data_IF_396737274914
#
_entry.id   IF_396737274914
#
_cell.length_a   1.000
_cell.length_b   1.000
_cell.length_c   1.000
_cell.angle_alpha   90.00
_cell.angle_beta   90.00
_cell.angle_gamma   90.00
#
_symmetry.space_group_name_H-M   'P 1'
#
loop_
_entity.id
_entity.type
_entity.pdbx_description
1 polymer ?
#
# COMPACT_ATOMS: atom_id res chain seq x y z
N UNK A 1 2.21 11.79 -23.14
CA UNK A 1 1.17 12.76 -23.36
C UNK A 1 -0.23 11.47 -23.40
N UNK A 2 -0.81 11.23 -22.83
CA UNK A 2 -2.01 10.61 -22.83
C UNK A 2 -2.93 10.77 -22.02
N UNK A 3 -3.87 11.38 -22.05
CA UNK A 3 -5.59 11.29 -21.40
C UNK A 3 -5.69 10.31 -21.04
N UNK A 4 -5.89 9.38 -19.83
CA UNK A 4 -6.76 8.15 -19.76
C UNK A 4 -7.89 8.34 -20.76
N UNK A 5 -8.42 7.97 -21.49
CA UNK A 5 -9.84 7.88 -22.31
C UNK A 5 -10.17 6.91 -22.70
N UNK A 6 -9.31 6.01 -22.60
CA UNK A 6 -9.49 4.45 -22.88
C UNK A 6 -9.38 3.85 -21.76
N UNK A 7 -9.69 1.94 -21.93
CA UNK A 7 -9.13 1.34 -20.70
C UNK A 7 -7.93 0.97 -21.41
N UNK A 8 -7.49 0.82 -22.55
CA UNK A 8 -6.43 0.88 -23.07
C UNK A 8 -5.01 1.35 -22.51
N UNK A 9 -5.01 2.75 -22.49
CA UNK A 9 -4.35 3.61 -21.32
C UNK A 9 -3.74 3.01 -20.48
N UNK A 10 -4.52 2.19 -19.63
CA UNK A 10 -3.60 1.29 -18.44
C UNK A 10 -3.10 0.25 -19.04
N UNK A 11 -3.01 -0.23 -19.94
CA UNK A 11 -2.23 -1.38 -20.46
C UNK A 11 -0.84 -0.86 -21.04
N UNK A 12 -0.12 -1.58 -20.06
CA UNK A 12 1.64 -1.26 -20.46
C UNK A 12 1.85 -1.99 -21.44
N UNK A 13 2.34 -1.35 -22.63
CA UNK A 13 3.56 -1.86 -23.52
C UNK A 13 4.65 -2.49 -23.42
N UNK A 14 5.22 -2.43 -22.39
CA UNK A 14 6.15 -2.52 -22.01
C UNK A 14 6.46 -4.00 -21.25
N UNK A 15 7.06 -4.91 -21.72
CA UNK A 15 7.72 -6.23 -21.05
C UNK A 15 8.09 -6.11 -19.70
N UNK A 16 8.92 -5.01 -18.93
CA UNK A 16 9.03 -5.34 -17.80
C UNK A 16 8.22 -5.10 -16.70
N UNK A 17 6.76 -4.42 -17.41
CA UNK A 17 5.64 -4.39 -16.41
C UNK A 17 4.76 -5.33 -16.47
N UNK A 18 5.03 -5.85 -17.62
CA UNK A 18 3.90 -7.22 -17.31
C UNK A 18 5.11 -8.30 -16.93
N UNK A 19 6.29 -8.14 -16.12
CA UNK A 19 6.87 -9.49 -15.17
C UNK A 19 6.76 -9.07 -13.93
N UNK A 20 5.99 -7.76 -14.00
CA UNK A 20 5.35 -7.69 -12.00
C UNK A 20 4.48 -8.55 -11.89
N UNK A 21 3.41 -9.63 -12.92
CA UNK A 21 3.13 -9.97 -12.58
C UNK A 21 3.65 -11.90 -12.19
N UNK A 22 4.78 -11.94 -12.27
CA UNK A 22 5.51 -12.85 -11.85
C UNK A 22 6.38 -12.53 -11.05
N UNK A 23 6.67 -11.73 -10.62
CA UNK A 23 6.96 -10.93 -9.46
C UNK A 23 6.67 -10.84 -8.09
N UNK A 24 5.00 -10.84 -8.49
CA UNK A 24 3.60 -10.98 -7.35
C UNK A 24 3.86 -12.09 -6.71
N UNK A 25 3.95 -13.46 -8.16
CA UNK A 25 3.86 -14.63 -7.54
C UNK A 25 5.21 -15.11 -6.58
N UNK A 26 6.42 -14.31 -6.96
CA UNK A 26 8.05 -14.68 -6.32
C UNK A 26 7.96 -14.23 -5.01
N UNK A 27 6.64 -13.01 -5.02
CA UNK A 27 6.90 -12.30 -3.64
C UNK A 27 6.10 -13.26 -2.71
N UNK A 28 4.67 -13.51 -3.18
CA UNK A 28 3.89 -14.72 -2.43
C UNK A 28 4.33 -16.21 -1.81
N UNK A 29 5.60 -16.83 -3.04
CA UNK A 29 6.10 -17.79 -2.65
C UNK A 29 7.29 -17.69 -1.39
N UNK A 30 8.05 -16.21 -1.74
CA UNK A 30 8.77 -15.73 -0.78
C UNK A 30 8.50 -15.33 0.87
N UNK A 31 7.10 -15.27 0.93
CA UNK A 31 5.90 -15.35 2.14
C UNK A 31 5.80 -16.14 2.89
N UNK A 32 5.66 -17.44 1.97
CA UNK A 32 5.56 -18.20 2.15
C UNK A 32 6.87 -19.57 2.51
N UNK A 33 7.78 -18.86 2.57
CA UNK A 33 9.10 -19.57 3.14
C UNK A 33 9.03 -20.23 4.15
N UNK A 34 9.03 -19.19 5.58
CA UNK A 34 8.91 -19.67 6.57
C UNK A 34 7.88 -20.30 7.14
N UNK A 35 6.64 -20.09 6.47
CA UNK A 35 5.66 -21.84 7.13
C UNK A 35 5.65 -23.00 6.13
N UNK A 36 6.66 -22.89 4.90
CA UNK A 36 7.20 -23.76 4.21
C UNK A 36 8.12 -24.44 5.16
N UNK A 37 8.89 -24.29 5.62
CA UNK A 37 10.35 -24.50 6.20
C UNK A 37 9.82 -25.13 7.74
N UNK A 38 9.06 -24.68 7.97
CA UNK A 38 8.54 -25.37 9.91
C UNK A 38 7.58 -26.86 8.85
N UNK A 39 7.08 -26.81 8.04
CA UNK A 39 6.04 -27.85 7.46
C UNK A 39 7.16 -28.74 7.16
N UNK A 40 7.76 -28.61 6.33
CA UNK A 40 9.17 -29.53 5.82
C UNK A 40 9.81 -30.14 6.99
N UNK A 41 10.56 -28.86 7.89
CA UNK A 41 11.27 -29.89 8.69
C UNK A 41 10.45 -30.61 9.87
N UNK A 42 9.45 -30.23 10.06
CA UNK A 42 8.88 -31.49 11.12
C UNK A 42 8.11 -32.43 10.02
N UNK A 43 7.89 -32.40 8.76
CA UNK A 43 7.60 -33.73 8.18
C UNK A 43 8.39 -34.17 8.23
N UNK A 44 10.33 -33.68 7.18
CA UNK A 44 11.47 -34.66 7.71
C UNK A 44 11.16 -35.47 8.90
N UNK A 45 11.17 -34.95 10.03
CA UNK A 45 11.54 -35.74 11.80
C UNK A 45 10.13 -36.38 11.39
N UNK A 46 9.14 -36.84 11.12
CA UNK A 46 8.14 -37.81 10.81
C UNK A 46 8.30 -38.48 10.24
N UNK A 47 8.65 -38.38 8.96
CA UNK A 47 8.85 -39.35 7.91
C UNK A 47 9.95 -40.68 8.17
N UNK A 48 10.94 -39.86 8.93
CA UNK A 48 12.09 -40.89 9.35
C UNK A 48 12.03 -42.06 10.44
N UNK A 49 10.87 -41.68 10.79
CA UNK A 49 10.13 -42.84 12.05
C UNK A 49 8.74 -43.15 11.23
N UNK A 50 8.26 -43.41 10.87
CA UNK A 50 6.60 -43.57 10.33
C UNK A 50 6.94 -44.66 9.02
N UNK A 51 6.11 -45.54 9.07
CA UNK A 51 6.30 -46.75 8.01
C UNK A 51 5.55 -46.10 7.11
N UNK A 52 5.86 -46.20 5.96
CA UNK A 52 4.97 -45.93 4.79
C UNK A 52 3.41 -46.37 4.42
N UNK A 53 3.28 -47.08 5.20
CA UNK A 53 2.02 -47.84 5.20
C UNK A 53 1.10 -46.70 5.74
N UNK A 54 1.32 -46.07 6.36
CA UNK A 54 0.41 -44.99 7.44
C UNK A 54 0.10 -43.53 6.78
N UNK A 55 0.68 -43.22 6.26
CA UNK A 55 0.96 -42.11 5.12
C UNK A 55 0.00 -41.59 4.46
N UNK A 56 -1.06 -42.38 4.13
CA UNK A 56 -2.08 -42.34 2.93
C UNK A 56 -3.53 -41.91 3.82
N UNK A 57 -3.26 -41.44 4.87
CA UNK A 57 -4.84 -40.95 5.41
C UNK A 57 -4.74 -39.36 6.15
N UNK A 58 -5.29 -38.81 5.06
CA UNK A 58 -5.45 -37.15 4.92
C UNK A 58 -6.47 -37.03 5.48
N UNK A 59 -7.07 -36.18 5.94
CA UNK A 59 -8.14 -35.63 6.40
C UNK A 59 -9.33 -35.81 5.12
N UNK A 60 -9.74 -37.27 5.47
CA UNK A 60 -11.05 -37.03 4.25
C UNK A 60 -11.81 -36.36 4.54
N UNK A 61 -11.79 -34.83 3.85
CA UNK A 61 -12.73 -34.26 3.22
C UNK A 61 -13.64 -34.58 2.97
N UNK A 62 -15.46 -35.10 3.65
CA UNK A 62 -16.06 -35.51 2.82
C UNK A 62 -16.35 -34.50 1.86
N UNK A 63 -16.83 -35.11 0.22
CA UNK A 63 -16.80 -34.23 -0.62
C UNK A 63 -16.10 -33.23 -1.42
N UNK A 64 -16.28 -32.04 -2.35
CA UNK A 64 -15.70 -31.34 -2.87
C UNK A 64 -14.44 -30.48 -1.83
N UNK A 65 -15.09 -30.43 -0.44
CA UNK A 65 -14.29 -29.48 0.50
C UNK A 65 -12.81 -28.81 -0.01
N UNK A 66 -11.88 -30.21 -0.09
CA UNK A 66 -10.58 -29.54 -0.05
C UNK A 66 -10.45 -29.32 -1.60
N UNK A 67 -10.89 -29.15 -2.31
CA UNK A 67 -10.79 -28.53 -4.05
C UNK A 67 -11.42 -27.17 -3.99
N UNK A 68 -12.99 -27.15 -2.90
CA UNK A 68 -13.39 -25.54 -2.79
C UNK A 68 -12.18 -24.64 -2.07
N UNK A 69 -11.72 -25.50 -0.99
CA UNK A 69 -10.02 -25.02 0.04
C UNK A 69 -9.12 -24.54 -0.79
N UNK A 70 -8.36 -25.36 -1.49
CA UNK A 70 -7.97 -25.20 -2.81
C UNK A 70 -7.78 -23.86 -3.66
N UNK A 71 -9.57 -23.91 -4.24
CA UNK A 71 -9.51 -22.69 -4.91
C UNK A 71 -9.19 -21.28 -4.40
N UNK A 72 -10.36 -21.14 -3.25
CA UNK A 72 -9.82 -20.21 -2.66
C UNK A 72 -8.78 -19.96 -2.30
N UNK A 73 -7.91 -20.28 -2.02
CA UNK A 73 -6.47 -20.32 -2.32
C UNK A 73 -5.86 -20.07 -2.77
N UNK A 74 -5.83 -20.65 -4.54
CA UNK A 74 -5.05 -20.05 -5.60
C UNK A 74 -5.51 -19.44 -6.79
N UNK A 75 -6.97 -19.67 -6.59
CA UNK A 75 -7.64 -18.83 -7.68
C UNK A 75 -7.02 -16.85 -7.60
N UNK A 76 -7.18 -16.56 -6.52
CA UNK A 76 -7.09 -14.97 -6.52
C UNK A 76 -5.04 -14.97 -6.45
N UNK A 77 -4.60 -15.56 -6.32
CA UNK A 77 -3.47 -15.55 -6.33
C UNK A 77 -3.03 -15.57 -7.75
N UNK A 78 -3.53 -16.63 -8.46
CA UNK A 78 -3.24 -16.98 -10.01
C UNK A 78 -4.09 -16.37 -10.94
N UNK A 79 -5.35 -15.29 -10.37
CA UNK A 79 -5.90 -14.59 -11.45
C UNK A 79 -5.67 -13.11 -11.17
N UNK A 80 -4.71 -12.69 -9.94
CA UNK A 80 -3.97 -11.57 -9.71
C UNK A 80 -3.08 -11.86 -10.40
N UNK A 81 -1.98 -12.79 -10.64
CA UNK A 81 -0.88 -12.79 -11.73
C UNK A 81 -0.77 -12.68 -13.04
N UNK A 82 -2.08 -13.79 -13.35
CA UNK A 82 -2.56 -13.35 -14.60
C UNK A 82 -2.98 -12.11 -15.19
N UNK A 83 -3.66 -11.20 -14.65
CA UNK A 83 -4.56 -10.05 -15.35
C UNK A 83 -2.96 -9.62 -14.83
N UNK A 84 -2.05 -8.88 -14.02
CA UNK A 84 -1.42 -8.49 -14.09
C UNK A 84 -0.32 -8.70 -15.07
N UNK A 85 -0.06 -9.79 -15.52
CA UNK A 85 0.60 -10.19 -16.38
C UNK A 85 0.26 -9.80 -18.21
N UNK A 86 -1.30 -10.31 -18.05
CA UNK A 86 -1.79 -9.91 -19.56
C UNK A 86 -1.86 -8.31 -19.86
N UNK A 87 -2.76 -7.97 -18.75
CA UNK A 87 -3.34 -6.26 -19.38
C UNK A 87 -1.82 -5.41 -18.90
N UNK A 88 -0.24 -5.57 -18.26
CA UNK A 88 0.82 -5.07 -18.46
C UNK A 88 0.69 -3.99 -16.71
N UNK A 89 -0.20 -4.46 -15.72
CA UNK A 89 -0.58 -3.57 -14.71
C UNK A 89 0.44 -4.22 -13.63
N UNK A 90 1.04 -3.02 -12.99
CA UNK A 90 1.86 -2.92 -11.62
C UNK A 90 1.25 -3.53 -10.60
N UNK A 91 1.47 -4.85 -10.43
CA UNK A 91 0.29 -5.49 -9.65
C UNK A 91 1.57 -5.40 -8.09
N UNK A 92 1.36 -5.39 -7.09
CA UNK A 92 1.85 -5.29 -5.63
C UNK A 92 1.64 -6.51 -4.84
N UNK A 93 2.13 -6.60 -4.27
CA UNK A 93 3.25 -8.12 -3.56
C UNK A 93 1.80 -7.89 -2.17
N UNK A 94 1.45 -6.82 -2.33
CA UNK A 94 0.63 -7.04 -0.52
C UNK A 94 -0.81 -7.62 -0.99
N UNK A 95 -0.90 -7.42 -2.75
CA UNK A 95 -2.62 -7.70 -2.55
C UNK A 95 -2.56 -9.04 -2.27
N UNK A 96 -2.16 -9.97 -1.98
CA UNK A 96 -1.81 -11.83 -1.80
C UNK A 96 -1.89 -11.88 -0.36
N UNK A 97 -2.05 -10.76 0.35
CA UNK A 97 -1.38 -11.12 1.97
C UNK A 97 -3.01 -11.83 2.59
N UNK A 98 -3.99 -11.22 2.04
CA UNK A 98 -5.15 -12.00 2.47
C UNK A 98 -5.60 -13.41 2.11
N UNK A 99 -4.98 -13.42 1.10
CA UNK A 99 -5.05 -15.13 0.88
C UNK A 99 -3.96 -16.33 1.63
N UNK A 100 -2.39 -15.85 1.43
CA UNK A 100 -1.81 -16.39 2.11
C UNK A 100 -1.91 -16.91 3.92
N UNK A 101 -2.96 -15.97 4.35
CA UNK A 101 -3.67 -16.57 5.66
C UNK A 101 -4.25 -17.81 5.79
N UNK A 102 -4.30 -18.58 4.28
CA UNK A 102 -5.30 -19.82 4.04
C UNK A 102 -3.96 -20.93 3.93
N UNK A 103 -3.01 -20.49 3.81
CA UNK A 103 -1.64 -21.50 3.43
C UNK A 103 -2.05 -22.23 4.79
N UNK A 104 -1.61 -21.86 5.69
CA UNK A 104 -1.56 -22.88 6.91
C UNK A 104 -2.57 -24.08 7.12
N UNK A 105 -3.67 -23.59 6.64
CA UNK A 105 -4.66 -25.17 6.35
C UNK A 105 -4.71 -25.48 5.16
N UNK A 106 -4.29 -25.00 4.46
CA UNK A 106 -4.39 -25.81 3.18
C UNK A 106 -3.16 -26.89 3.19
N UNK A 107 -1.73 -26.51 4.24
CA UNK A 107 -0.54 -27.39 4.22
C UNK A 107 -1.26 -28.35 5.50
N UNK A 108 -2.06 -28.23 6.81
CA UNK A 108 -2.56 -29.07 7.52
C UNK A 108 -3.62 -29.85 6.26
N UNK A 109 -4.42 -29.76 5.16
CA UNK A 109 -4.86 -30.58 4.47
C UNK A 109 -4.10 -31.70 3.93
N UNK A 110 -2.52 -31.39 3.55
CA UNK A 110 -1.88 -32.35 3.24
C UNK A 110 -1.15 -32.82 4.43
N UNK A 111 -1.36 -32.87 5.50
CA UNK A 111 -0.76 -33.34 6.82
C UNK A 111 -0.99 -34.80 6.91
N UNK A 112 -0.40 -35.84 6.89
CA UNK A 112 -0.81 -37.08 7.13
C UNK A 112 -1.79 -36.94 8.92
N UNK A 113 -2.88 -37.51 8.94
CA UNK A 113 -3.81 -37.69 10.49
C UNK A 113 -2.74 -38.88 11.02
N UNK A 114 -1.88 -38.59 11.64
CA UNK A 114 -0.87 -39.69 12.38
C UNK A 114 -1.10 -39.23 13.85
N UNK A 115 -2.21 -39.68 14.52
CA UNK A 115 -2.47 -39.84 16.10
C UNK A 115 -0.77 -40.07 16.88
N UNK A 116 -0.04 -39.25 16.46
CA UNK A 116 1.30 -39.10 17.55
C UNK A 116 1.47 -38.02 18.57
N UNK A 117 1.19 -38.10 19.82
CA UNK A 117 1.34 -37.04 20.43
C UNK A 117 2.68 -36.51 20.41
N UNK A 118 3.03 -36.87 19.96
CA UNK A 118 4.95 -36.39 19.56
C UNK A 118 4.70 -35.80 18.34
N UNK A 119 4.25 -35.84 17.11
CA UNK A 119 4.15 -35.19 16.21
C UNK A 119 3.14 -33.83 16.97
N UNK A 120 1.99 -33.74 17.13
CA UNK A 120 1.20 -32.85 18.04
C UNK A 120 2.31 -31.73 18.57
N UNK A 121 2.71 -32.19 19.44
CA UNK A 121 3.95 -31.11 20.53
C UNK A 121 5.05 -30.55 19.57
N UNK A 122 5.58 -31.12 18.59
CA UNK A 122 6.81 -30.81 18.04
C UNK A 122 6.32 -29.57 16.84
N UNK A 123 4.88 -29.91 16.43
CA UNK A 123 4.14 -29.10 15.56
C UNK A 123 3.78 -27.38 16.30
N UNK A 124 2.90 -27.75 18.23
CA UNK A 124 3.31 -26.80 18.31
C UNK A 124 4.21 -26.00 19.05
N UNK A 125 5.19 -26.78 19.30
CA UNK A 125 6.83 -26.35 19.96
C UNK A 125 6.89 -25.50 18.53
N UNK A 126 7.02 -25.67 17.35
CA UNK A 126 7.87 -24.76 16.22
C UNK A 126 6.75 -23.76 16.06
N UNK A 127 5.31 -23.51 15.86
CA UNK A 127 4.45 -23.07 16.11
C UNK A 127 4.61 -21.91 17.29
N UNK A 128 4.89 -22.45 18.59
CA UNK A 128 5.38 -21.28 19.47
C UNK A 128 6.55 -20.74 19.13
N UNK A 129 8.01 -21.40 18.52
CA UNK A 129 9.20 -20.84 18.40
C UNK A 129 9.06 -19.90 17.48
N UNK A 130 8.09 -19.93 16.24
CA UNK A 130 7.92 -18.64 15.19
C UNK A 130 6.78 -17.90 15.39
N UNK A 131 6.16 -17.93 16.79
CA UNK A 131 5.18 -16.98 17.09
C UNK A 131 5.79 -15.97 17.64
N UNK A 132 7.54 -16.53 18.41
CA UNK A 132 7.98 -15.47 19.06
C UNK A 132 9.08 -15.01 17.95
N UNK A 133 9.52 -15.85 17.33
CA UNK A 133 10.71 -15.56 16.18
C UNK A 133 10.17 -14.10 15.27
N UNK A 134 9.04 -14.89 14.56
CA UNK A 134 8.46 -13.64 13.42
C UNK A 134 8.30 -12.17 14.23
N UNK A 135 7.78 -11.69 15.26
CA UNK A 135 7.83 -10.32 15.82
C UNK A 135 9.17 -9.65 15.57
N UNK A 136 10.32 -10.61 16.54
CA UNK A 136 11.15 -10.10 16.60
C UNK A 136 12.35 -9.57 15.10
N UNK A 137 12.02 -11.44 14.15
CA UNK A 137 12.75 -10.40 12.61
C UNK A 137 11.45 -9.43 12.27
N UNK A 138 10.70 -8.93 12.00
CA UNK A 138 9.96 -8.07 12.05
C UNK A 138 10.06 -6.81 12.15
N UNK A 139 10.58 -6.83 13.45
CA UNK A 139 11.04 -5.80 14.66
C UNK A 139 12.62 -5.11 14.40
N UNK A 140 13.29 -6.08 14.01
CA UNK A 140 14.73 -6.40 13.86
C UNK A 140 14.62 -5.30 12.00
N UNK A 141 14.03 -5.78 10.93
CA UNK A 141 13.84 -5.60 9.63
C UNK A 141 12.91 -4.38 9.53
N UNK A 142 12.45 -3.67 10.43
CA UNK A 142 11.58 -2.70 10.01
C UNK A 142 12.44 -1.87 10.97
N UNK A 143 13.40 -1.63 12.02
CA UNK A 143 14.29 -0.76 12.32
C UNK A 143 15.40 -0.61 10.91
N UNK A 144 15.86 -2.19 10.53
CA UNK A 144 17.47 -2.22 9.51
C UNK A 144 16.54 -1.52 8.16
N UNK A 145 15.60 -1.06 7.50
CA UNK A 145 14.77 -0.66 6.96
C UNK A 145 14.07 0.44 6.73
N UNK A 146 14.66 1.32 7.95
CA UNK A 146 14.39 2.93 8.60
C UNK A 146 14.79 3.25 7.30
N UNK A 147 15.02 3.39 6.78
CA UNK A 147 15.96 4.43 4.99
C UNK A 147 14.68 4.60 4.35
N UNK A 148 13.62 4.01 4.07
CA UNK A 148 12.28 4.43 3.12
C UNK A 148 11.77 5.80 3.80
N UNK A 149 11.75 6.59 2.87
CA UNK A 149 10.97 8.00 2.94
C UNK A 149 9.66 8.25 3.33
N UNK A 150 9.02 7.03 2.90
CA UNK A 150 7.42 7.03 2.83
C UNK A 150 7.29 6.53 4.71
N UNK A 151 8.26 5.85 5.67
CA UNK A 151 8.03 5.07 6.92
C UNK A 151 8.63 6.79 7.54
N UNK A 152 9.15 7.55 7.31
CA UNK A 152 9.31 8.88 8.14
C UNK A 152 8.90 9.92 7.48
N UNK A 153 7.45 10.07 6.68
CA UNK A 153 7.07 11.08 6.42
C UNK A 153 6.24 11.90 7.75
N UNK A 154 6.42 12.96 8.26
CA UNK A 154 5.90 13.20 9.70
C UNK A 154 4.18 14.05 9.17
N UNK A 155 3.43 12.98 8.88
CA UNK A 155 1.95 12.76 8.23
C UNK A 155 1.22 13.10 9.35
N UNK A 156 1.30 12.92 10.91
CA UNK A 156 0.69 13.48 11.76
C UNK A 156 0.58 15.01 11.77
N UNK A 157 1.90 15.05 12.17
CA UNK A 157 2.31 16.61 12.63
C UNK A 157 1.81 17.51 11.66
N UNK A 158 1.65 16.96 10.05
CA UNK A 158 1.97 18.34 8.94
C UNK A 158 0.30 18.18 8.79
N UNK A 159 -0.84 16.97 9.54
CA UNK A 159 -1.94 16.83 8.99
C UNK A 159 -2.57 17.85 10.55
N UNK A 160 -2.42 17.86 11.57
CA UNK A 160 -2.88 18.87 12.80
C UNK A 160 -2.27 20.14 12.47
N UNK A 161 -1.09 20.35 12.19
CA UNK A 161 -1.09 21.94 11.40
C UNK A 161 -1.30 22.22 10.57
N UNK A 162 -1.76 21.59 9.48
CA UNK A 162 -2.51 22.21 8.27
C UNK A 162 -3.91 22.84 8.68
N UNK A 163 -4.71 21.41 9.68
CA UNK A 163 -5.88 21.61 9.82
C UNK A 163 -5.95 22.76 10.61
N UNK A 164 -5.60 23.08 11.76
CA UNK A 164 -5.39 23.92 12.61
C UNK A 164 -5.32 25.32 11.94
N UNK A 165 -4.25 25.61 10.96
CA UNK A 165 -4.24 26.65 10.54
C UNK A 165 -5.34 27.35 9.60
N UNK A 166 -6.26 26.07 8.99
CA UNK A 166 -7.50 26.42 8.15
C UNK A 166 -7.90 26.87 9.26
N UNK A 167 -8.25 26.10 10.35
CA UNK A 167 -9.66 26.27 11.47
C UNK A 167 -9.26 27.70 11.99
N UNK A 168 -8.38 28.10 12.09
CA UNK A 168 -7.43 29.66 12.43
C UNK A 168 -8.20 30.71 11.92
N UNK A 169 -7.78 30.45 10.18
CA UNK A 169 -7.93 31.55 9.08
C UNK A 169 -9.83 31.85 8.80
N UNK A 170 -10.49 31.10 8.44
CA UNK A 170 -11.62 30.06 8.17
C UNK A 170 -12.81 29.97 9.29
N UNK A 171 -12.92 29.84 10.09
CA UNK A 171 -13.33 29.21 11.11
C UNK A 171 -14.07 27.97 10.61
N UNK A 172 -13.58 27.29 9.88
CA UNK A 172 -14.35 26.21 9.13
C UNK A 172 -13.69 24.98 8.92
N UNK A 173 -14.14 23.60 8.93
CA UNK A 173 -13.60 22.10 8.59
C UNK A 173 -13.07 22.41 7.74
N UNK A 174 -11.64 21.75 7.52
CA UNK A 174 -11.10 21.96 6.23
C UNK A 174 -11.47 20.11 5.16
N UNK A 175 -12.18 20.65 4.16
CA UNK A 175 -12.69 19.65 3.30
C UNK A 175 -12.35 19.23 2.44
N UNK A 176 -11.03 20.25 1.70
CA UNK A 176 -10.58 19.78 0.32
C UNK A 176 -8.54 20.11 0.69
N UNK A 177 -7.83 19.44 0.44
CA UNK A 177 -6.44 19.45 0.23
C UNK A 177 -6.19 18.99 -1.23
N UNK A 178 -5.18 19.46 -2.04
CA UNK A 178 -4.30 19.49 -2.89
C UNK A 178 -2.78 19.24 -2.57
N UNK A 179 -2.08 18.63 -3.37
CA UNK A 179 -0.49 18.66 -3.70
C UNK A 179 0.01 17.44 -4.43
N UNK A 180 1.34 17.06 -3.73
CA UNK A 180 1.85 16.66 -4.50
C UNK A 180 1.47 15.02 -3.71
N UNK A 181 2.37 13.91 -4.09
CA UNK A 181 2.77 12.67 -3.79
C UNK A 181 1.56 11.85 -2.25
N UNK A 182 2.50 12.77 -1.42
CA UNK A 182 2.85 12.49 0.10
C UNK A 182 1.98 13.20 1.09
N UNK A 183 2.12 14.54 0.72
CA UNK A 183 1.47 15.62 1.55
C UNK A 183 -0.13 15.45 1.79
N UNK A 184 -0.95 15.49 0.78
CA UNK A 184 -2.48 15.40 0.99
C UNK A 184 -2.83 14.52 1.34
N UNK A 185 -2.18 13.16 1.33
CA UNK A 185 -2.57 12.26 1.24
C UNK A 185 -2.45 11.81 2.82
N UNK A 186 -0.96 12.35 3.86
CA UNK A 186 -1.06 12.12 5.00
C UNK A 186 -2.08 12.96 5.45
N UNK A 187 -2.07 14.61 5.05
CA UNK A 187 -3.34 15.25 5.84
C UNK A 187 -4.39 14.62 5.73
N UNK A 188 -5.10 13.99 4.66
CA UNK A 188 -6.55 13.60 4.70
C UNK A 188 -6.57 12.11 5.39
N UNK A 189 -5.67 11.78 5.76
CA UNK A 189 -5.29 10.63 6.71
C UNK A 189 -5.32 10.96 8.41
N UNK A 190 -4.61 11.72 8.52
CA UNK A 190 -4.53 12.28 10.45
C UNK A 190 -5.31 13.89 10.60
N UNK A 191 -6.24 14.23 9.61
CA UNK A 191 -6.32 15.38 9.92
C UNK A 191 -7.78 15.06 10.61
N UNK A 192 -8.28 15.74 11.50
CA UNK A 192 -9.90 15.25 12.37
C UNK A 192 -10.77 15.15 11.28
N UNK A 193 -10.87 16.50 10.25
CA UNK A 193 -11.53 16.86 9.28
C UNK A 193 -11.89 15.76 8.00
N UNK A 194 -10.79 14.80 7.75
CA UNK A 194 -10.87 14.20 6.31
C UNK A 194 -11.62 14.35 5.49
N UNK A 195 -10.36 15.40 5.16
CA UNK A 195 -10.56 16.52 4.24
C UNK A 195 -10.68 14.91 2.55
N UNK A 196 -10.95 15.70 1.68
CA UNK A 196 -11.00 14.96 -0.02
C UNK A 196 -9.65 15.07 -0.54
N UNK A 197 -8.91 14.43 -0.87
CA UNK A 197 -7.85 15.18 -2.20
C UNK A 197 -7.93 15.19 -3.44
N UNK A 198 -7.28 16.49 -3.36
CA UNK A 198 -7.17 16.55 -4.74
C UNK A 198 -5.66 16.33 -5.43
N UNK A 199 -5.34 14.89 -5.77
CA UNK A 199 -4.34 14.22 -5.96
C UNK A 199 -3.72 15.16 -7.38
N UNK A 200 -2.20 15.30 -6.92
CA UNK A 200 -1.15 16.25 -7.86
C UNK A 200 -1.49 17.22 -8.97
N UNK A 201 -3.00 17.57 -7.93
CA UNK A 201 -3.77 19.06 -8.39
C UNK A 201 -4.22 18.49 -9.35
N UNK A 202 -4.93 17.46 -9.92
CA UNK A 202 -6.09 16.65 -10.94
C UNK A 202 -6.96 16.41 -10.84
N UNK A 203 -7.67 16.74 -11.42
CA UNK A 203 -8.90 16.08 -11.52
C UNK A 203 -9.18 14.88 -12.61
N UNK A 204 -8.32 14.52 -13.21
CA UNK A 204 -8.07 13.00 -13.92
C UNK A 204 -7.73 12.18 -12.29
N UNK A 205 -6.88 12.32 -11.64
CA UNK A 205 -6.95 11.51 -10.65
C UNK A 205 -7.57 11.63 -9.32
N UNK A 206 -8.40 12.52 -8.96
CA UNK A 206 -9.79 12.76 -8.26
C UNK A 206 -10.64 13.70 -8.75
N UNK A 207 -11.20 12.52 -9.60
CA UNK A 207 -12.57 13.29 -10.40
C UNK A 207 -13.90 13.27 -9.31
N UNK A 208 -13.79 12.78 -7.89
CA UNK A 208 -14.49 13.30 -7.15
C UNK A 208 -14.50 14.47 -6.29
N UNK A 209 -13.63 15.22 -6.85
CA UNK A 209 -13.14 17.15 -6.23
C UNK A 209 -13.56 17.90 -7.64
N UNK A 210 -14.71 18.22 -7.71
CA UNK A 210 -14.63 19.37 -8.55
C UNK A 210 -14.33 20.98 -8.16
N UNK A 211 -14.78 21.92 -9.60
CA UNK A 211 -14.69 23.10 -9.24
C UNK A 211 -15.26 23.50 -8.61
N UNK A 212 -16.66 23.24 -8.75
CA UNK A 212 -17.47 23.68 -7.90
C UNK A 212 -17.29 23.32 -6.48
N UNK A 213 -16.86 22.46 -5.64
CA UNK A 213 -16.27 22.14 -4.65
C UNK A 213 -15.04 22.56 -4.01
N UNK A 214 -14.15 23.32 -5.10
CA UNK A 214 -12.98 23.99 -4.48
C UNK A 214 -13.73 25.65 -4.32
N UNK A 215 -14.00 25.64 -5.03
CA UNK A 215 -15.03 27.36 -4.51
C UNK A 215 -16.06 27.76 -3.76
N UNK A 216 -16.76 26.14 -3.39
CA UNK A 216 -17.52 26.53 -2.24
C UNK A 216 -16.74 26.12 -0.74
N UNK A 217 -15.87 25.40 -0.89
CA UNK A 217 -15.30 25.10 0.21
C UNK A 217 -13.60 25.52 0.67
N UNK A 218 -13.35 26.22 -0.57
CA UNK A 218 -11.55 26.63 -0.34
C UNK A 218 -10.90 25.23 -0.57
N UNK A 219 -9.78 25.39 -0.88
CA UNK A 219 -8.39 24.25 -0.57
C UNK A 219 -7.03 24.50 0.01
N UNK A 220 -7.09 23.76 0.81
CA UNK A 220 -5.21 23.52 1.30
C UNK A 220 -4.06 23.12 0.06
N UNK A 221 -3.56 23.56 -0.18
CA UNK A 221 -2.31 23.31 -1.36
C UNK A 221 -0.90 22.83 -0.55
N UNK A 222 -0.78 21.96 -0.54
CA UNK A 222 0.40 21.10 -0.07
C UNK A 222 1.57 20.94 -0.53
N UNK A 223 2.45 21.29 -0.99
CA UNK A 223 3.97 21.11 -1.78
C UNK A 223 4.76 20.54 -1.13
N UNK A 224 5.55 19.35 -0.85
CA UNK A 224 7.13 19.70 -0.92
C UNK A 224 8.20 20.54 -1.60
N UNK A 225 9.44 20.89 -0.61
CA UNK A 225 10.00 21.69 -1.37
C UNK A 225 10.71 21.57 -2.32
N UNK A 226 11.01 20.46 -2.23
CA UNK A 226 11.68 19.60 -3.99
C UNK A 226 10.72 18.93 -4.81
N UNK A 227 9.19 19.23 -4.82
CA UNK A 227 8.65 18.77 -5.19
C UNK A 227 8.50 19.80 -6.53
N UNK A 228 9.24 19.92 -7.49
CA UNK A 228 9.05 20.44 -8.43
C UNK A 228 7.47 20.57 -9.25
N UNK A 229 6.68 19.68 -9.81
CA UNK A 229 5.83 19.30 -10.34
C UNK A 229 4.34 19.93 -9.72
N UNK A 230 4.54 19.46 -8.56
CA UNK A 230 3.54 20.14 -7.70
C UNK A 230 3.29 22.03 -7.37
N UNK A 231 4.73 22.23 -7.42
CA UNK A 231 4.70 23.57 -7.53
C UNK A 231 4.79 24.37 -8.96
N UNK A 232 4.70 23.95 -9.90
CA UNK A 232 4.09 24.13 -11.42
C UNK A 232 2.83 24.04 -11.31
N UNK A 233 2.29 23.01 -11.03
CA UNK A 233 0.99 22.68 -11.18
C UNK A 233 -0.06 23.83 -10.41
N UNK A 234 0.36 23.87 -8.86
CA UNK A 234 0.09 24.60 -8.15
C UNK A 234 0.03 25.89 -8.42
N UNK A 235 0.89 26.74 -9.44
CA UNK A 235 1.29 28.05 -9.82
C UNK A 235 0.60 28.11 -10.71
N UNK A 236 0.27 27.33 -11.55
CA UNK A 236 -0.90 27.35 -13.17
C UNK A 236 -2.34 27.32 -12.57
N UNK A 237 -2.46 26.59 -11.69
CA UNK A 237 -3.99 26.72 -10.88
C UNK A 237 -4.19 27.57 -9.90
N UNK A 238 -3.60 28.69 -9.54
CA UNK A 238 -3.46 29.23 -8.83
C UNK A 238 -2.58 30.59 -8.46
N UNK A 239 -2.47 31.16 -10.05
CA UNK A 239 -1.02 32.04 -9.85
C UNK A 239 -1.12 33.52 -9.02
N UNK A 240 -2.34 33.75 -8.22
CA UNK A 240 -2.39 34.72 -7.32
C UNK A 240 -1.75 34.36 -6.00
N UNK A 241 -1.83 32.95 -5.49
CA UNK A 241 -1.10 32.55 -4.42
C UNK A 241 -0.23 32.57 -3.83
N UNK A 242 -0.12 33.18 -2.65
CA UNK A 242 1.35 33.45 -2.16
C UNK A 242 1.57 32.12 -1.38
N UNK A 243 2.45 31.56 -1.61
CA UNK A 243 3.22 30.52 -0.92
C UNK A 243 4.13 30.93 0.35
N UNK A 244 3.65 30.18 1.10
CA UNK A 244 4.17 30.32 2.44
C UNK A 244 4.94 29.32 2.84
N UNK A 245 6.48 29.57 3.48
CA UNK A 245 7.24 27.90 4.01
C UNK A 245 6.71 27.40 5.23
N UNK A 246 6.89 26.45 5.39
CA UNK A 246 6.62 25.37 6.00
C UNK A 246 7.72 24.51 6.68
N UNK A 247 8.04 24.06 7.56
CA UNK A 247 8.48 22.99 8.35
C UNK A 247 8.23 22.09 9.12
N UNK A 248 8.39 20.98 9.30
CA UNK A 248 7.15 19.77 9.87
C UNK A 248 8.53 19.22 10.50
N UNK A 249 8.19 19.24 11.67
CA UNK A 249 9.31 18.11 12.51
C UNK A 249 8.42 17.01 13.22
N UNK A 250 8.87 15.36 13.01
CA UNK A 250 8.34 14.19 13.78
C UNK A 250 9.70 14.06 14.96
N UNK A 251 8.84 13.95 15.95
CA UNK A 251 9.81 13.78 17.03
C UNK A 251 10.25 12.12 17.35
N UNK A 252 11.79 12.28 17.67
CA UNK A 252 12.44 10.86 17.33
C UNK A 252 11.49 10.11 18.67
N UNK A 253 11.70 8.97 18.53
CA UNK A 253 11.02 8.00 19.18
C UNK A 253 12.11 6.86 19.53
N UNK A 254 11.81 6.00 20.61
CA UNK A 254 12.93 4.31 20.78
C UNK A 254 12.92 3.52 19.51
N UNK A 255 11.38 3.70 18.39
CA UNK A 255 11.37 3.05 17.44
C UNK A 255 11.07 4.00 15.88
N UNK A 256 11.62 5.21 16.27
CA UNK A 256 11.43 5.59 15.54
C UNK A 256 12.11 7.15 15.12
N UNK A 257 13.11 6.80 13.97
CA UNK A 257 14.46 8.14 13.75
C UNK A 257 13.50 8.84 12.93
N UNK A 258 13.00 10.02 14.44
CA UNK A 258 12.52 11.35 14.20
C UNK A 258 12.89 11.86 12.69
N UNK A 259 12.14 12.52 11.87
CA UNK A 259 12.28 13.10 10.74
C UNK A 259 11.75 14.81 10.18
N UNK A 260 12.33 15.64 9.48
CA UNK A 260 11.84 16.69 9.72
C UNK A 260 12.08 16.80 7.53
N UNK A 261 10.35 17.36 7.66
CA UNK A 261 10.08 17.98 5.68
C UNK A 261 9.75 19.14 5.79
N UNK A 262 10.61 20.00 4.71
CA UNK A 262 10.51 21.40 4.30
C UNK A 262 9.43 21.51 3.09
N UNK A 263 8.36 22.03 3.83
CA UNK A 263 6.91 22.63 2.64
C UNK A 263 6.87 23.42 2.28
N UNK A 264 5.98 23.82 1.23
CA UNK A 264 5.27 25.09 0.60
C UNK A 264 3.92 25.08 0.97
N UNK A 265 3.43 25.85 1.50
CA UNK A 265 1.65 25.95 1.50
C UNK A 265 1.08 26.84 1.15
N UNK A 266 0.08 26.78 0.51
CA UNK A 266 -0.89 28.05 0.95
C UNK A 266 -2.82 27.57 1.30
N UNK A 267 -3.48 28.97 1.24
CA UNK A 267 -4.94 28.35 1.29
C UNK A 267 -5.39 29.28 -0.07
N UNK A 268 -6.55 29.02 0.01
CA UNK A 268 -7.95 29.65 -0.97
C UNK A 268 -9.12 29.10 -0.28
N UNK A 269 -9.18 30.66 -0.86
CA UNK A 269 -10.66 31.16 0.18
C UNK A 269 -12.22 30.51 -0.46
N UNK A 270 -12.99 29.99 0.03
CA UNK A 270 -14.33 29.45 0.05
C UNK A 270 -14.38 30.52 -0.82
N UNK A 271 -14.91 30.70 -2.13
CA UNK A 271 -15.92 32.26 -3.07
C UNK A 271 -14.61 32.71 -3.92
N UNK A 272 -13.57 32.50 -3.84
CA UNK A 272 -12.67 32.42 -4.98
C UNK A 272 -13.21 31.98 -6.16
N UNK A 273 -13.09 32.64 -7.15
CA UNK A 273 -13.62 31.95 -8.71
C UNK A 273 -12.46 32.58 -9.60
N UNK A 274 -12.18 31.11 -10.18
CA UNK A 274 -11.24 30.89 -11.33
C UNK A 274 -10.24 29.62 -11.67
N UNK A 275 -10.91 29.03 -10.86
CA UNK A 275 -9.79 27.69 -10.95
C UNK A 275 -10.20 26.73 -11.93
N UNK A 276 -9.71 26.25 -12.94
CA UNK A 276 -10.11 25.56 -14.19
C UNK A 276 -8.79 24.39 -14.02
N UNK A 277 -9.62 23.31 -13.64
CA UNK A 277 -8.71 22.05 -13.14
C UNK A 277 -8.32 21.26 -14.63
N UNK A 278 -8.59 21.58 -15.92
CA UNK A 278 -8.15 20.67 -16.78
C UNK A 278 -6.95 21.19 -17.38
N UNK A 279 -6.35 22.82 -16.64
CA UNK A 279 -5.40 23.27 -16.79
C UNK A 279 -3.64 22.66 -16.64
N UNK A 280 -3.67 21.94 -16.36
CA UNK A 280 -2.82 21.25 -15.37
C UNK A 280 -2.01 20.11 -16.03
N UNK A 281 -0.92 20.23 -16.03
CA UNK A 281 0.01 19.02 -16.74
C UNK A 281 -0.25 17.63 -15.60
N UNK A 282 -0.80 16.65 -15.84
CA UNK A 282 -1.37 15.48 -15.04
C UNK A 282 0.08 15.24 -14.83
N UNK A 283 0.53 13.73 -14.00
CA UNK A 283 1.95 13.54 -13.56
C UNK A 283 1.80 12.20 -14.62
N UNK A 284 2.65 12.19 -15.60
CA UNK A 284 2.68 10.86 -16.14
C UNK A 284 2.34 9.80 -15.63
N UNK A 285 1.33 8.70 -15.65
CA UNK A 285 1.52 7.47 -15.74
C UNK A 285 2.30 6.65 -15.45
N UNK A 286 2.22 5.87 -14.20
CA UNK A 286 3.69 4.89 -14.50
C UNK A 286 4.69 4.20 -15.59
N UNK A 287 4.13 4.22 -16.88
CA UNK A 287 4.09 4.04 -17.90
C UNK A 287 5.16 5.20 -18.23
N UNK A 288 4.99 6.39 -18.36
CA UNK A 288 6.24 7.39 -19.04
C UNK A 288 7.58 7.63 -18.34
N UNK A 289 7.69 6.64 -17.02
CA UNK A 289 9.11 6.85 -16.45
C UNK A 289 9.85 5.83 -16.60
N UNK A 290 9.85 5.29 -17.69
CA UNK A 290 10.79 4.46 -18.44
C UNK A 290 11.58 4.64 -19.45
N UNK A 291 11.52 6.04 -20.05
CA UNK A 291 11.88 6.54 -21.46
C UNK A 291 13.05 7.80 -20.98
N UNK A 292 14.06 7.70 -19.96
CA UNK A 292 14.55 8.05 -19.40
C UNK A 292 15.77 7.43 -19.18
#
# INVERSE_FOLDING_TARGET
MSTITHIGDYIAKDFRIRISGLRFLGAQLLYLLPLLGVYFFIRSKLSAKIDKTTLTAGISTAGNGRTFVLWIFLFPLLTTAIIGFAAGIGVSSRWGGPTLNLAGVVLLMFWPIVSNDQAVRRLLQSAGVWLLAAPLLLLFTGLASSDHEMYHFPGKELGEEITKRWRETYDAPLRIVGGGHVAPDSIAFHSPDHPSVLQHLSHAWSPWVTETDIQKYGIAVVCLRADRLCIENAAILFPNAVTTPLTIRAQSTIFFPGSQRNLLYFFVDPNDIGVNLNNVKPLPSRNDKTDS
#
